data_IF_158804587552
#
_entry.id   IF_158804587552
#
_cell.length_a   1.000
_cell.length_b   1.000
_cell.length_c   1.000
_cell.angle_alpha   90.00
_cell.angle_beta   90.00
_cell.angle_gamma   90.00
#
_symmetry.space_group_name_H-M   'P 1'
#
loop_
_entity.id
_entity.type
_entity.pdbx_description
1 polymer ?
#
# COMPACT_ATOMS: atom_id res chain seq x y z
N UNK A 1 7.15 -0.54 -1.79
CA UNK A 1 7.34 -0.08 -2.96
C UNK A 1 7.63 -1.26 -3.98
N UNK A 2 6.59 -1.33 -5.03
CA UNK A 2 6.68 -2.57 -5.65
C UNK A 2 8.09 -2.01 -6.97
N UNK A 3 8.61 -2.62 -6.81
CA UNK A 3 9.99 -2.98 -7.86
C UNK A 3 9.77 -3.82 -8.75
N UNK A 4 11.07 -4.42 -9.99
CA UNK A 4 10.72 -5.04 -10.98
C UNK A 4 11.32 -6.76 -10.63
N UNK A 5 11.22 -7.43 -11.58
CA UNK A 5 11.50 -8.54 -11.78
C UNK A 5 13.31 -8.58 -11.94
N UNK A 6 14.08 -7.88 -11.92
CA UNK A 6 15.16 -7.11 -12.22
C UNK A 6 16.11 -6.79 -11.08
N UNK A 7 17.19 -7.54 -10.53
CA UNK A 7 18.08 -6.90 -9.15
C UNK A 7 18.44 -5.79 -9.20
N UNK A 8 18.96 -5.88 -10.14
CA UNK A 8 19.78 -4.26 -10.23
C UNK A 8 19.15 -3.29 -10.39
N UNK A 9 17.95 -3.35 -11.07
CA UNK A 9 16.91 -2.18 -11.23
C UNK A 9 16.73 -1.57 -9.44
N UNK A 10 15.98 -2.83 -8.70
CA UNK A 10 15.90 -2.89 -7.70
C UNK A 10 17.12 -1.87 -6.52
N UNK A 11 18.06 -2.52 -7.14
CA UNK A 11 19.14 -1.48 -6.17
C UNK A 11 19.83 -1.02 -6.53
N UNK A 12 19.74 -0.12 -7.78
CA UNK A 12 19.66 1.35 -8.31
C UNK A 12 18.77 2.09 -7.63
N UNK A 13 17.74 1.63 -7.58
CA UNK A 13 16.43 2.54 -6.96
C UNK A 13 17.02 2.77 -5.41
N UNK A 14 17.38 1.62 -4.62
CA UNK A 14 17.78 1.64 -3.25
C UNK A 14 18.71 2.44 -3.01
N UNK A 15 19.95 2.56 -3.94
CA UNK A 15 20.69 3.56 -4.07
C UNK A 15 20.63 5.30 -3.82
N UNK A 16 19.47 5.28 -4.94
CA UNK A 16 18.83 6.58 -5.13
C UNK A 16 17.78 6.63 -3.71
N UNK A 17 17.21 5.79 -2.85
CA UNK A 17 16.46 6.21 -1.70
C UNK A 17 18.13 7.02 -1.14
N UNK A 18 18.49 6.57 -0.92
CA UNK A 18 19.89 6.87 0.28
C UNK A 18 20.46 8.04 -0.57
N UNK A 19 20.88 8.23 -1.62
CA UNK A 19 21.61 9.53 -2.17
C UNK A 19 20.52 10.83 -1.74
N UNK A 20 19.39 10.08 -2.09
CA UNK A 20 18.36 12.00 -1.95
C UNK A 20 18.24 11.41 -0.49
N UNK A 21 18.48 10.94 0.77
CA UNK A 21 18.09 10.70 1.67
C UNK A 21 16.33 10.19 2.02
N UNK A 22 15.82 9.23 0.86
CA UNK A 22 14.91 9.07 1.69
C UNK A 22 14.85 7.84 2.29
N UNK A 23 13.45 7.36 2.50
CA UNK A 23 13.14 6.13 2.89
C UNK A 23 12.71 5.14 2.19
N UNK A 24 12.68 3.90 1.82
CA UNK A 24 12.82 3.12 1.30
C UNK A 24 12.39 1.76 1.59
N UNK A 25 11.07 1.20 0.99
CA UNK A 25 10.56 -0.14 1.30
C UNK A 25 10.33 -0.98 -0.03
N UNK A 26 11.43 -1.64 -0.12
CA UNK A 26 11.41 -1.74 -1.73
C UNK A 26 11.20 -3.40 -2.01
N UNK A 27 10.62 -3.51 -2.72
CA UNK A 27 9.81 -4.95 -3.36
C UNK A 27 10.69 -5.33 -4.40
N UNK A 28 11.43 -6.59 -4.39
CA UNK A 28 12.04 -7.85 -5.85
C UNK A 28 10.36 -8.27 -5.99
N UNK A 29 10.53 -8.12 -6.80
CA UNK A 29 8.91 -9.14 -7.61
C UNK A 29 9.24 -10.22 -8.21
N UNK A 30 8.65 -10.78 -7.61
CA UNK A 30 8.67 -12.60 -7.94
C UNK A 30 7.32 -13.08 -8.91
N UNK A 31 7.42 -13.30 -10.08
CA UNK A 31 6.53 -14.36 -10.75
C UNK A 31 6.94 -14.64 -12.01
N UNK A 32 6.46 -16.12 -11.64
CA UNK A 32 6.69 -17.31 -12.18
C UNK A 32 5.82 -18.36 -13.27
N UNK A 33 4.36 -17.54 -13.10
CA UNK A 33 3.85 -18.72 -14.03
C UNK A 33 3.20 -18.22 -15.15
N UNK A 34 3.34 -19.23 -15.96
CA UNK A 34 3.76 -18.86 -17.52
C UNK A 34 2.42 -18.61 -18.23
N UNK A 35 1.26 -19.21 -17.44
CA UNK A 35 -0.50 -19.02 -17.95
C UNK A 35 -0.20 -17.74 -16.80
N UNK A 36 0.40 -17.03 -16.61
CA UNK A 36 -0.38 -15.27 -16.32
C UNK A 36 0.23 -14.23 -16.41
N UNK A 37 1.74 -14.88 -16.84
CA UNK A 37 2.60 -13.84 -17.03
C UNK A 37 3.06 -14.08 -18.79
N UNK A 38 3.72 -12.42 -19.39
CA UNK A 38 4.14 -12.66 -20.36
C UNK A 38 5.86 -13.11 -20.20
N UNK A 39 6.43 -14.08 -21.62
CA UNK A 39 7.56 -14.42 -21.18
C UNK A 39 8.43 -13.81 -20.58
N UNK A 40 8.91 -12.33 -21.81
CA UNK A 40 9.17 -11.40 -21.79
C UNK A 40 9.73 -10.57 -19.88
N UNK A 41 8.62 -11.23 -19.67
CA UNK A 41 8.64 -10.06 -17.81
C UNK A 41 8.20 -11.23 -16.82
N UNK A 42 8.71 -12.11 -16.45
CA UNK A 42 8.94 -12.95 -15.72
C UNK A 42 9.96 -14.10 -15.28
N UNK A 43 10.39 -14.54 -14.40
CA UNK A 43 11.34 -15.27 -13.72
C UNK A 43 11.13 -16.35 -14.40
N UNK A 44 12.06 -17.48 -14.38
CA UNK A 44 12.44 -18.68 -15.64
C UNK A 44 11.63 -19.69 -14.79
N UNK A 45 11.75 -19.85 -13.24
CA UNK A 45 11.59 -20.75 -12.21
C UNK A 45 11.10 -20.45 -11.37
N UNK A 46 10.31 -21.05 -10.48
CA UNK A 46 9.92 -20.96 -8.84
C UNK A 46 11.43 -20.69 -8.36
N UNK A 47 12.00 -21.63 -8.51
CA UNK A 47 13.53 -21.26 -7.93
C UNK A 47 14.69 -19.88 -8.49
N UNK A 48 14.38 -19.53 -9.73
CA UNK A 48 15.19 -18.13 -10.43
C UNK A 48 14.17 -17.40 -9.37
N UNK A 49 13.20 -17.64 -8.81
CA UNK A 49 12.45 -16.14 -8.22
C UNK A 49 12.70 -16.10 -7.27
N UNK A 50 12.63 -17.23 -6.13
CA UNK A 50 13.20 -17.62 -4.75
C UNK A 50 14.54 -16.79 -4.75
N UNK A 51 15.69 -17.46 -5.43
CA UNK A 51 17.00 -17.10 -5.44
C UNK A 51 17.08 -15.69 -5.50
N UNK A 52 16.55 -14.74 -6.75
CA UNK A 52 16.64 -14.08 -7.38
C UNK A 52 15.97 -13.27 -5.55
N UNK A 53 15.44 -13.51 -5.64
CA UNK A 53 14.31 -12.75 -4.14
C UNK A 53 15.62 -12.35 -2.95
N UNK A 54 16.25 -14.25 -2.55
CA UNK A 54 17.17 -14.00 -1.52
C UNK A 54 18.66 -13.09 -1.92
N UNK A 55 19.16 -13.18 -3.09
CA UNK A 55 20.23 -12.44 -3.12
C UNK A 55 20.08 -10.76 -2.92
N UNK A 56 18.97 -10.08 -3.54
CA UNK A 56 18.27 -9.17 -3.41
C UNK A 56 18.02 -8.46 -1.63
N UNK A 57 17.59 -9.63 -1.17
CA UNK A 57 17.31 -9.36 0.72
C UNK A 57 18.95 -9.14 1.33
N UNK A 58 20.03 -10.23 0.97
CA UNK A 58 21.32 -9.77 1.35
C UNK A 58 22.30 -8.50 0.49
N UNK A 59 21.79 -8.32 -0.42
CA UNK A 59 22.20 -7.37 -1.02
C UNK A 59 21.75 -6.25 -0.67
N UNK A 60 20.71 -5.70 -0.26
CA UNK A 60 20.29 -4.59 0.18
C UNK A 60 20.33 -4.44 1.76
N UNK A 61 20.57 -5.41 2.81
CA UNK A 61 21.14 -5.77 3.83
C UNK A 61 22.23 -5.10 4.13
N UNK A 62 23.62 -5.16 3.03
CA UNK A 62 24.68 -4.88 3.22
C UNK A 62 24.49 -2.82 2.67
N UNK A 63 23.55 -2.59 2.11
CA UNK A 63 23.60 -1.27 1.19
C UNK A 63 23.83 -0.08 2.47
N UNK A 64 22.77 -0.24 3.83
CA UNK A 64 22.89 0.53 5.11
C UNK A 64 23.12 -0.18 6.14
N UNK A 65 23.70 0.61 6.99
CA UNK A 65 23.42 0.23 8.76
C UNK A 65 22.46 0.93 9.04
N UNK A 66 21.42 1.77 8.21
CA UNK A 66 20.29 1.89 9.24
C UNK A 66 19.25 1.16 8.80
N UNK A 67 18.82 -0.04 9.52
CA UNK A 67 17.57 -0.93 9.52
C UNK A 67 15.97 -0.36 8.82
N UNK A 68 16.13 0.95 9.07
CA UNK A 68 14.38 1.99 8.88
C UNK A 68 14.76 2.30 7.41
N UNK A 69 15.82 2.55 6.86
CA UNK A 69 16.28 3.73 5.64
C UNK A 69 16.08 2.82 4.42
N UNK A 70 16.75 1.55 3.81
CA UNK A 70 16.67 0.90 2.92
C UNK A 70 15.90 -0.56 3.61
N UNK A 71 14.83 -1.15 2.85
CA UNK A 71 14.18 -2.13 3.11
C UNK A 71 14.06 -3.19 2.69
N UNK A 72 14.40 -4.42 2.21
CA UNK A 72 14.43 -5.58 1.83
C UNK A 72 12.64 -5.85 1.50
N UNK A 73 11.74 -5.84 0.86
CA UNK A 73 10.37 -6.65 1.17
C UNK A 73 10.08 -7.76 -0.38
N UNK A 74 9.21 -8.95 0.33
CA UNK A 74 9.18 -10.12 -0.31
C UNK A 74 8.20 -9.61 -1.30
N UNK A 75 8.21 -10.07 -2.15
CA UNK A 75 7.28 -9.26 -2.92
C UNK A 75 6.51 -10.16 -4.23
N UNK A 76 5.83 -11.16 -3.91
CA UNK A 76 4.86 -12.42 -5.04
C UNK A 76 4.05 -11.10 -5.53
N UNK A 77 4.08 -11.17 -6.55
CA UNK A 77 3.45 -9.61 -7.61
C UNK A 77 1.86 -9.88 -6.97
N UNK A 78 0.94 -11.31 -7.15
CA UNK A 78 0.23 -11.41 -6.59
C UNK A 78 0.14 -13.01 -6.91
N UNK A 79 -1.10 -13.58 -6.46
CA UNK A 79 -1.19 -14.84 -6.42
C UNK A 79 -1.96 -15.89 -7.78
N UNK A 80 -2.42 -14.86 -8.64
CA UNK A 80 -2.39 -15.86 -9.89
C UNK A 80 -1.03 -15.58 -10.56
N UNK A 81 -0.22 -14.95 -10.57
CA UNK A 81 1.26 -14.34 -11.02
C UNK A 81 2.51 -15.24 -11.03
N UNK A 82 1.99 -15.87 -9.80
CA UNK A 82 3.13 -17.01 -9.41
C UNK A 82 2.37 -18.46 -9.01
N UNK A 83 3.47 -19.56 -9.11
CA UNK A 83 3.37 -20.80 -8.99
C UNK A 83 3.28 -21.16 -7.49
N UNK A 84 3.11 -22.52 -7.20
CA UNK A 84 2.31 -22.96 -5.63
C UNK A 84 3.78 -22.66 -4.66
N UNK A 85 4.91 -23.45 -5.89
CA UNK A 85 6.73 -23.80 -5.41
C UNK A 85 7.22 -22.39 -5.15
N UNK A 86 6.88 -21.38 -6.05
CA UNK A 86 7.06 -19.89 -5.88
C UNK A 86 6.58 -19.41 -4.45
N UNK A 87 5.24 -19.21 -4.13
CA UNK A 87 4.84 -18.83 -3.22
C UNK A 87 5.02 -19.82 -1.85
N UNK A 88 5.03 -21.07 -1.70
CA UNK A 88 5.95 -21.51 -0.61
C UNK A 88 7.64 -21.13 -0.37
N UNK A 89 8.49 -20.73 -1.51
CA UNK A 89 9.55 -20.68 -1.24
C UNK A 89 9.86 -19.05 -0.92
N UNK A 90 8.79 -17.96 -1.05
CA UNK A 90 8.86 -16.77 -1.15
C UNK A 90 8.39 -16.81 0.85
N UNK A 91 7.20 -17.75 1.02
CA UNK A 91 6.85 -17.56 2.56
C UNK A 91 8.48 -18.58 3.28
N UNK A 92 8.71 -19.09 2.90
CA UNK A 92 10.00 -19.98 3.77
C UNK A 92 11.12 -18.79 3.81
N UNK A 93 11.02 -17.70 3.00
CA UNK A 93 12.16 -16.31 3.11
C UNK A 93 12.08 -15.65 4.12
N UNK A 94 10.36 -15.41 4.13
CA UNK A 94 10.14 -14.14 4.98
C UNK A 94 9.73 -15.08 6.50
N UNK A 95 9.94 -15.88 6.81
CA UNK A 95 10.11 -16.69 7.89
C UNK A 95 11.85 -16.74 8.29
N UNK A 96 12.40 -17.07 7.28
CA UNK A 96 14.03 -17.04 7.74
C UNK A 96 14.84 -15.49 7.73
N UNK A 97 14.37 -14.23 6.95
CA UNK A 97 14.48 -13.15 7.15
C UNK A 97 14.38 -12.07 7.80
N UNK A 98 12.91 -12.48 7.94
CA UNK A 98 12.04 -11.83 9.31
C UNK A 98 11.71 -10.33 8.65
N UNK A 99 11.67 -10.38 7.14
CA UNK A 99 11.35 -9.23 6.55
C UNK A 99 10.04 -8.73 6.09
N UNK A 100 9.61 -7.84 5.92
CA UNK A 100 8.52 -7.72 5.35
C UNK A 100 8.07 -8.42 4.17
N UNK A 101 6.64 -8.51 3.80
CA UNK A 101 5.92 -9.08 2.91
C UNK A 101 4.70 -7.95 2.32
N UNK A 102 5.29 -7.98 0.76
CA UNK A 102 4.09 -7.01 0.25
C UNK A 102 3.67 -7.77 -1.50
N UNK A 103 2.03 -7.63 -1.20
CA UNK A 103 1.45 -8.34 -2.61
C UNK A 103 -0.33 -7.75 -3.00
N UNK A 104 -0.75 -7.80 -3.85
CA UNK A 104 -1.77 -7.26 -4.50
C UNK A 104 -2.53 -8.16 -3.92
N UNK A 105 -3.89 -8.11 -3.77
CA UNK A 105 -5.26 -8.92 -2.68
C UNK A 105 -6.34 -8.18 -3.78
N UNK A 106 -7.18 -9.75 -3.77
CA UNK A 106 -8.45 -9.34 -4.39
C UNK A 106 -8.79 -7.57 -5.22
N UNK A 107 -7.89 -7.40 -6.27
CA UNK A 107 -7.71 -6.26 -6.18
C UNK A 107 -8.97 -6.02 -7.42
N UNK A 108 -9.24 -6.90 -7.83
CA UNK A 108 -10.83 -6.77 -9.14
C UNK A 108 -11.45 -8.19 -9.00
N UNK A 109 -12.38 -8.60 -9.55
CA UNK A 109 -13.34 -9.33 -9.98
C UNK A 109 -12.50 -10.65 -10.47
N UNK A 110 -11.91 -10.73 -11.51
CA UNK A 110 -10.99 -11.38 -11.97
C UNK A 110 -9.97 -12.12 -11.23
N UNK A 111 -9.53 -11.87 -10.40
CA UNK A 111 -7.97 -11.98 -9.70
C UNK A 111 -8.99 -12.79 -8.20
N UNK A 112 -9.95 -12.00 -7.92
CA UNK A 112 -10.76 -13.10 -6.53
C UNK A 112 -11.11 -14.17 -7.07
N UNK A 113 -12.08 -13.99 -8.56
CA UNK A 113 -12.55 -15.53 -9.31
C UNK A 113 -11.25 -16.08 -9.20
N UNK A 114 -10.32 -16.03 -9.97
CA UNK A 114 -9.07 -17.03 -10.34
C UNK A 114 -8.77 -17.64 -9.16
N UNK A 115 -8.38 -17.18 -8.02
CA UNK A 115 -7.97 -17.62 -6.81
C UNK A 115 -8.80 -18.78 -6.13
N UNK A 116 -10.50 -17.96 -5.89
CA UNK A 116 -11.35 -19.01 -5.71
C UNK A 116 -11.62 -20.23 -6.54
N UNK A 117 -11.38 -20.30 -7.72
CA UNK A 117 -11.02 -21.26 -8.75
C UNK A 117 -9.91 -21.78 -8.66
N UNK A 118 -9.15 -21.58 -8.45
CA UNK A 118 -7.59 -22.89 -8.22
C UNK A 118 -7.37 -23.39 -6.86
N UNK A 119 -8.02 -22.93 -5.86
CA UNK A 119 -7.96 -23.19 -4.37
C UNK A 119 -8.74 -23.02 -3.67
N UNK A 120 -9.94 -23.01 -4.14
CA UNK A 120 -11.19 -22.92 -3.24
C UNK A 120 -11.39 -22.26 -1.83
N UNK A 121 -10.48 -21.48 -1.79
CA UNK A 121 -10.24 -20.85 -0.96
C UNK A 121 -9.84 -19.13 -1.57
N UNK A 122 -10.06 -17.81 -0.39
CA UNK A 122 -9.57 -16.66 -0.68
C UNK A 122 -7.99 -16.13 -0.91
N UNK A 123 -7.92 -15.08 -1.46
CA UNK A 123 -6.29 -14.87 -1.65
C UNK A 123 -5.71 -14.56 0.02
N UNK A 124 -6.26 -13.93 0.35
CA UNK A 124 -5.96 -13.66 1.88
C UNK A 124 -5.49 -14.69 2.59
N UNK A 125 -6.62 -16.02 2.79
CA UNK A 125 -6.33 -17.54 2.81
C UNK A 125 -5.33 -18.45 2.73
N UNK A 126 -5.01 -18.03 0.80
CA UNK A 126 -4.09 -19.08 0.17
C UNK A 126 -2.48 -17.89 0.99
N UNK A 127 -2.15 -16.66 0.63
CA UNK A 127 -1.38 -16.49 1.21
C UNK A 127 -0.73 -16.66 2.92
N UNK A 128 -2.05 -16.92 3.65
CA UNK A 128 -1.90 -17.71 4.98
C UNK A 128 -1.18 -18.59 5.13
N UNK A 129 -1.86 -20.15 3.96
CA UNK A 129 -1.20 -20.87 4.00
C UNK A 129 0.19 -21.47 3.26
N UNK A 130 0.67 -20.12 2.73
CA UNK A 130 2.30 -20.39 2.70
C UNK A 130 2.87 -19.30 2.93
N UNK A 131 2.46 -19.37 4.78
CA UNK A 131 3.16 -18.14 5.12
C UNK A 131 3.85 -17.25 4.87
N UNK A 132 2.67 -16.48 3.99
CA UNK A 132 2.80 -15.01 3.92
C UNK A 132 2.30 -13.85 4.14
N UNK A 133 1.33 -14.56 5.25
CA UNK A 133 0.48 -13.33 5.68
C UNK A 133 0.96 -13.91 7.58
N UNK A 134 1.90 -12.36 7.42
CA UNK A 134 2.35 -12.29 8.71
C UNK A 134 2.14 -10.88 9.16
N UNK A 135 2.83 -10.41 10.39
CA UNK A 135 2.24 -8.88 11.32
C UNK A 135 3.56 -7.91 10.57
N UNK A 136 3.54 -8.61 9.57
CA UNK A 136 4.89 -7.46 8.58
C UNK A 136 4.40 -7.45 7.08
N UNK A 137 3.26 -8.44 6.97
CA UNK A 137 2.93 -8.24 5.58
C UNK A 137 1.37 -7.00 5.34
N UNK A 138 2.01 -6.23 3.66
CA UNK A 138 1.21 -5.49 3.62
C UNK A 138 0.44 -5.61 2.37
N UNK A 139 -1.17 -5.77 2.67
CA UNK A 139 -1.86 -6.48 1.22
C UNK A 139 -2.35 -4.85 0.18
N UNK A 140 -2.41 -4.60 -0.96
CA UNK A 140 -2.69 -3.48 -1.45
C UNK A 140 -4.18 -4.34 -1.89
N UNK A 141 -5.17 -2.66 -2.41
CA UNK A 141 -6.22 -3.02 -2.68
C UNK A 141 -7.35 -3.44 -1.78
N UNK A 142 -7.81 -4.81 -1.64
CA UNK A 142 -8.32 -5.15 -0.87
C UNK A 142 -9.96 -4.94 -1.09
N UNK A 143 -10.66 -5.19 -2.33
CA UNK A 143 -11.57 -4.73 -2.31
C UNK A 143 -12.81 -5.45 -2.63
N UNK A 144 -12.16 -6.97 -2.29
CA UNK A 144 -13.17 -7.73 -1.78
C UNK A 144 -12.89 -8.81 -1.22
N UNK A 145 -12.62 -8.38 -0.12
CA UNK A 145 -12.42 -8.61 0.96
C UNK A 145 -13.74 -9.28 2.10
N UNK A 146 -13.64 -11.09 2.26
CA UNK A 146 -15.08 -11.78 3.08
C UNK A 146 -14.45 -11.35 4.59
N UNK A 147 -15.78 -11.20 5.31
CA UNK A 147 -15.58 -10.86 6.51
C UNK A 147 -14.48 -12.38 7.49
N UNK A 148 -14.52 -13.40 6.34
CA UNK A 148 -13.69 -14.47 7.08
C UNK A 148 -12.02 -13.80 6.86
N UNK A 149 -11.68 -13.32 5.43
CA UNK A 149 -10.42 -12.53 5.51
C UNK A 149 -10.54 -11.56 6.57
N UNK A 150 -11.09 -10.19 6.87
CA UNK A 150 -10.38 -9.39 7.55
C UNK A 150 -10.73 -9.99 9.21
N UNK A 151 -11.04 -11.55 9.90
CA UNK A 151 -11.05 -11.76 10.84
C UNK A 151 -9.73 -11.87 10.93
N UNK A 152 -9.03 -12.87 9.84
CA UNK A 152 -7.98 -13.57 9.69
C UNK A 152 -7.10 -12.42 9.46
N UNK A 153 -6.85 -11.45 9.21
CA UNK A 153 -6.13 -9.69 8.91
C UNK A 153 -5.54 -9.74 10.12
N UNK A 154 -7.05 -9.09 11.28
CA UNK A 154 -6.80 -9.05 12.01
C UNK A 154 -6.06 -9.60 13.32
N UNK A 155 -6.37 -11.37 13.74
CA UNK A 155 -5.42 -12.52 13.66
C UNK A 155 -4.09 -12.77 13.99
N UNK A 156 -3.61 -12.08 12.36
CA UNK A 156 -2.20 -12.23 11.60
C UNK A 156 -1.70 -10.56 12.54
N UNK A 157 -2.32 -9.61 12.45
CA UNK A 157 -1.88 -8.39 12.25
C UNK A 157 -1.41 -7.79 11.18
N UNK A 158 -2.18 -8.61 10.22
CA UNK A 158 -1.14 -7.70 8.48
C UNK A 158 -2.04 -6.10 8.12
N UNK A 159 -1.52 -5.65 8.02
CA UNK A 159 -2.23 -4.36 7.48
C UNK A 159 -2.24 -4.20 5.81
N UNK A 160 -3.08 -3.32 5.78
CA UNK A 160 -3.58 -2.84 4.03
C UNK A 160 -3.18 -1.83 3.28
N UNK A 161 -3.26 -2.07 2.45
CA UNK A 161 -3.14 -0.04 1.82
C UNK A 161 -4.07 0.07 0.91
N UNK A 162 -4.87 1.09 1.10
CA UNK A 162 -5.94 1.59 0.30
C UNK A 162 -5.37 2.37 -0.87
N UNK A 163 -5.70 2.22 -2.24
CA UNK A 163 -5.41 2.74 -3.04
C UNK A 163 -6.60 3.27 -3.90
N UNK A 164 -7.00 4.07 -3.78
CA UNK A 164 -8.48 4.92 -3.83
C UNK A 164 -8.36 5.15 -5.69
N UNK A 165 -7.48 5.75 -6.15
CA UNK A 165 -7.56 6.32 -7.55
C UNK A 165 -7.26 5.10 -8.40
N UNK A 166 -6.36 4.20 -8.26
CA UNK A 166 -6.15 3.00 -9.04
C UNK A 166 -7.81 1.93 -9.31
N UNK A 167 -8.24 2.17 -8.02
CA UNK A 167 -9.12 0.78 -7.90
C UNK A 167 -10.14 1.79 -8.58
N UNK A 168 -10.31 3.06 -8.50
CA UNK A 168 -11.39 3.63 -9.39
C UNK A 168 -11.10 3.84 -10.51
N UNK A 169 -10.16 3.97 -10.89
CA UNK A 169 -9.37 4.35 -12.77
C UNK A 169 -9.93 2.75 -13.07
N UNK A 170 -9.33 1.54 -12.60
CA UNK A 170 -9.86 0.54 -13.43
C UNK A 170 -11.51 -0.28 -13.12
N UNK A 171 -12.04 0.37 -12.47
CA UNK A 171 -13.30 -0.20 -11.93
C UNK A 171 -13.55 -1.02 -10.97
N UNK A 172 -12.34 -1.62 -10.26
CA UNK A 172 -12.09 -2.78 -9.05
C UNK A 172 -13.06 -2.85 -8.04
N UNK A 173 -13.61 -1.02 -7.75
CA UNK A 173 -14.48 -1.28 -6.73
C UNK A 173 -13.96 -0.43 -5.42
N UNK A 174 -14.73 -0.45 -4.06
CA UNK A 174 -14.29 0.86 -3.38
C UNK A 174 -13.80 -0.37 -2.03
N UNK A 175 -13.18 -0.25 -1.52
CA UNK A 175 -12.52 -0.84 -0.30
C UNK A 175 -13.39 -0.47 0.68
N UNK A 176 -13.60 -0.94 1.80
CA UNK A 176 -14.71 -1.27 3.10
C UNK A 176 -13.95 -0.28 4.21
N UNK A 177 -13.39 0.71 3.87
CA UNK A 177 -12.82 1.32 4.79
C UNK A 177 -13.13 1.55 6.11
N UNK A 178 -14.23 1.76 6.69
CA UNK A 178 -15.03 2.15 8.39
C UNK A 178 -14.62 0.91 8.65
N UNK A 179 -15.39 -0.57 8.05
CA UNK A 179 -15.56 -1.86 8.29
C UNK A 179 -13.92 -2.37 8.79
N UNK A 180 -13.20 -2.06 8.35
CA UNK A 180 -11.63 -2.16 8.51
C UNK A 180 -10.84 -1.80 9.44
N UNK A 181 -11.13 -0.46 9.48
CA UNK A 181 -10.13 0.40 10.76
C UNK A 181 -11.40 -0.31 12.45
N UNK A 182 -12.51 -0.85 12.04
CA UNK A 182 -13.76 -1.02 13.07
C UNK A 182 -13.08 -2.48 13.74
N UNK A 183 -12.50 -3.16 12.99
CA UNK A 183 -11.82 -4.51 13.29
C UNK A 183 -10.38 -4.34 13.48
N UNK A 184 -9.64 -3.01 14.04
CA UNK A 184 -8.28 -2.44 13.81
C UNK A 184 -7.63 -3.12 13.03
N UNK A 185 -7.36 -3.14 12.23
CA UNK A 185 -6.71 -4.01 10.77
C UNK A 185 -5.96 -2.18 10.67
N UNK A 186 -4.79 -2.44 10.45
CA UNK A 186 -3.78 -1.48 10.31
C UNK A 186 -4.12 -0.73 8.54
N UNK A 187 -4.20 0.32 8.51
CA UNK A 187 -4.66 0.66 6.98
C UNK A 187 -3.82 1.96 6.71
N UNK A 188 -2.80 1.64 6.05
CA UNK A 188 -2.41 2.83 4.64
C UNK A 188 -3.06 3.22 3.69
N UNK A 189 -2.71 4.82 3.14
CA UNK A 189 -2.54 5.13 1.59
C UNK A 189 -1.76 5.05 0.76
N UNK A 190 -2.13 4.66 -0.24
CA UNK A 190 -1.50 4.35 -1.32
C UNK A 190 -1.35 4.89 -2.67
N UNK A 191 -0.51 5.26 -3.59
CA UNK A 191 -0.92 5.74 -4.75
C UNK A 191 -1.02 5.18 -6.00
N UNK A 192 -0.37 4.25 -5.45
CA UNK A 192 -0.11 3.01 -7.12
C UNK A 192 0.14 3.91 -8.02
N UNK A 193 1.37 4.14 -8.02
CA UNK A 193 2.12 4.60 -9.70
C UNK A 193 2.30 3.84 -10.41
N UNK A 194 2.50 3.87 -11.39
CA UNK A 194 1.43 4.28 -12.34
C UNK A 194 0.51 3.40 -12.85
N UNK A 195 -0.22 2.62 -12.08
CA UNK A 195 -1.32 2.50 -11.97
C UNK A 195 -2.76 3.20 -11.78
N UNK A 196 -2.20 3.55 -10.70
CA UNK A 196 -2.57 5.67 -10.21
C UNK A 196 -2.23 6.04 -11.44
N UNK A 197 -2.83 7.10 -11.33
CA UNK A 197 -2.41 8.35 -12.69
C UNK A 197 -1.74 9.45 -12.16
N UNK A 198 -1.89 9.46 -10.66
CA UNK A 198 -1.21 10.68 -9.45
C UNK A 198 -0.50 9.89 -8.87
N UNK A 199 0.96 10.36 -8.14
CA UNK A 199 1.64 10.60 -7.58
C UNK A 199 1.72 11.37 -6.24
N UNK A 200 0.85 12.01 -6.16
CA UNK A 200 0.22 13.19 -4.79
C UNK A 200 -0.71 11.90 -4.25
N UNK A 201 -0.04 12.14 -2.97
CA UNK A 201 -0.82 11.31 -1.64
C UNK A 201 -2.17 12.49 -1.61
N UNK A 202 -2.13 13.61 -1.75
CA UNK A 202 -3.08 14.49 -1.61
C UNK A 202 -4.32 14.54 -2.15
N UNK A 203 -3.81 13.97 -3.58
CA UNK A 203 -5.12 12.84 -4.48
C UNK A 203 -5.65 12.12 -4.01
N UNK A 204 -5.04 11.06 -3.92
CA UNK A 204 -5.03 9.83 -2.88
C UNK A 204 -6.03 10.14 -1.67
N UNK A 205 -6.02 11.22 -0.84
CA UNK A 205 -6.53 11.50 0.62
C UNK A 205 -7.94 11.67 -0.15
N UNK A 206 -8.18 12.86 -1.22
CA UNK A 206 -9.33 13.54 -1.61
C UNK A 206 -10.13 12.14 -2.05
N UNK A 207 -9.64 11.46 -2.91
CA UNK A 207 -10.05 10.14 -3.72
C UNK A 207 -10.87 9.16 -2.90
N UNK A 208 -10.22 9.09 -1.65
CA UNK A 208 -10.35 7.54 -0.60
C UNK A 208 -12.08 8.37 -0.05
N UNK A 209 -12.47 10.03 0.13
CA UNK A 209 -13.19 10.22 0.53
C UNK A 209 -14.36 10.25 -0.61
N UNK A 210 -14.10 10.50 -1.53
CA UNK A 210 -15.05 10.86 -3.14
C UNK A 210 -15.72 9.65 -2.81
N UNK A 211 -14.42 8.21 -3.09
CA UNK A 211 -15.14 6.96 -3.29
C UNK A 211 -15.80 6.18 -2.49
N UNK A 212 -15.70 6.70 -1.32
CA UNK A 212 -16.47 5.92 -0.15
C UNK A 212 -17.68 6.79 -0.15
N UNK A 213 -18.10 8.16 -0.47
CA UNK A 213 -19.11 8.33 -0.51
C UNK A 213 -20.23 7.95 -1.83
N UNK A 214 -19.28 7.81 -2.73
CA UNK A 214 -19.92 6.95 -4.00
C UNK A 214 -20.50 5.74 -3.18
N UNK A 215 -19.41 4.80 -2.76
CA UNK A 215 -20.27 3.55 -2.34
C UNK A 215 -21.17 3.63 -1.15
N UNK A 216 -21.60 4.61 -0.19
CA UNK A 216 -22.50 4.89 0.96
C UNK A 216 -24.02 4.75 -0.29
N UNK A 217 -23.83 6.03 -0.82
CA UNK A 217 -24.96 6.69 -1.32
C UNK A 217 -25.16 5.66 -2.93
N UNK A 218 -24.25 4.84 -3.42
CA UNK A 218 -24.39 4.15 -5.00
C UNK A 218 -24.52 5.55 -5.71
N UNK A 219 -24.10 5.09 -6.99
CA UNK A 219 -24.51 5.69 -8.25
C UNK A 219 -25.27 5.36 -9.54
N UNK A 220 -26.07 4.01 -9.11
CA UNK A 220 -27.10 3.33 -10.29
C UNK A 220 -28.46 4.40 -9.91
N UNK A 221 -28.24 5.20 -10.55
CA UNK A 221 -29.88 6.01 -10.74
C UNK A 221 -31.03 5.52 -10.95
N UNK A 222 -31.17 3.96 -11.84
CA UNK A 222 -31.92 2.84 -12.00
C UNK A 222 -32.47 2.06 -10.59
N UNK A 223 -31.96 2.31 -9.71
CA UNK A 223 -31.98 1.68 -8.03
C UNK A 223 -32.94 3.35 -7.23
N UNK A 224 -33.41 2.45 -6.70
CA UNK A 224 -33.96 3.15 -5.04
C UNK A 224 -32.58 3.73 -4.29
N UNK A 225 -32.68 4.64 -3.93
CA UNK A 225 -31.85 5.69 -2.95
C UNK A 225 -31.28 4.79 -1.37
N UNK A 226 -31.92 3.68 -1.57
CA UNK A 226 -32.19 3.24 -0.21
C UNK A 226 -31.61 1.94 0.18
N UNK A 227 -31.10 1.34 -1.33
CA UNK A 227 -30.85 0.21 -1.54
C UNK A 227 -29.64 0.23 -2.63
N UNK A 228 -29.17 0.80 -3.52
CA UNK A 228 -28.18 1.02 -4.60
C UNK A 228 -26.85 1.15 -3.83
N UNK A 229 -26.67 1.59 -2.47
CA UNK A 229 -25.16 1.66 -1.77
C UNK A 229 -25.16 1.29 -1.05
N UNK A 230 -23.69 1.14 0.13
CA UNK A 230 -23.59 0.33 1.24
C UNK A 230 -23.47 1.47 2.35
N UNK A 231 -24.48 1.10 3.13
CA UNK A 231 -24.47 2.03 4.47
C UNK A 231 -23.17 2.22 5.15
N UNK A 232 -23.27 3.20 6.06
CA UNK A 232 -22.11 3.57 6.73
C UNK A 232 -20.88 3.25 6.30
N UNK A 233 -20.35 3.46 5.18
CA UNK A 233 -19.09 3.55 4.22
C UNK A 233 -18.33 4.53 4.04
N UNK A 234 -18.95 5.59 4.12
CA UNK A 234 -18.77 7.62 3.79
C UNK A 234 -17.54 7.38 5.44
N UNK A 235 -16.58 7.94 4.86
CA UNK A 235 -15.35 8.66 5.66
C UNK A 235 -15.05 9.74 5.26
N UNK A 236 -14.50 10.85 6.31
CA UNK A 236 -14.22 12.15 6.44
C UNK A 236 -12.60 11.87 6.05
N UNK A 237 -12.18 13.40 5.36
CA UNK A 237 -10.98 13.43 5.09
C UNK A 237 -9.71 13.40 6.23
N UNK A 238 -10.44 13.92 7.74
CA UNK A 238 -9.60 12.91 8.56
C UNK A 238 -8.96 11.72 8.86
N UNK A 239 -10.24 10.94 8.83
CA UNK A 239 -9.65 9.63 8.51
C UNK A 239 -8.72 9.18 7.02
N UNK A 240 -9.10 9.61 5.85
CA UNK A 240 -7.65 9.90 5.23
C UNK A 240 -6.62 10.47 5.34
N UNK A 241 -6.80 11.31 6.13
CA UNK A 241 -5.07 12.05 6.66
C UNK A 241 -5.04 10.62 7.25
N UNK A 242 -5.50 10.32 8.77
CA UNK A 242 -4.89 9.33 9.42
C UNK A 242 -4.14 8.15 8.35
N UNK A 243 -4.98 7.54 7.27
CA UNK A 243 -4.37 6.69 6.48
C UNK A 243 -2.77 7.00 6.20
N UNK A 244 -3.19 7.89 5.02
CA UNK A 244 -1.86 8.69 4.40
C UNK A 244 -0.34 9.25 5.26
N UNK A 245 -0.64 8.76 7.27
CA UNK A 245 0.47 9.25 7.95
C UNK A 245 0.40 8.28 9.22
N UNK A 246 0.22 8.21 10.07
CA UNK A 246 -0.03 7.63 10.90
C UNK A 246 -0.45 6.00 10.52
N UNK A 247 -1.34 5.71 10.10
CA UNK A 247 -1.99 4.31 9.40
C UNK A 247 -0.97 3.76 8.15
N UNK A 248 -0.53 4.07 7.83
CA UNK A 248 0.86 3.76 6.99
C UNK A 248 2.33 3.83 8.05
N UNK A 249 2.52 4.57 8.69
CA UNK A 249 3.56 4.51 9.66
C UNK A 249 3.49 3.19 10.45
N UNK A 250 2.39 2.77 11.13
CA UNK A 250 2.10 1.69 11.49
C UNK A 250 1.51 0.16 10.70
N UNK A 251 1.22 0.40 9.91
CA UNK A 251 1.55 -0.82 8.70
C UNK A 251 2.67 -0.86 8.43
N UNK A 252 4.39 -0.05 8.55
CA UNK A 252 5.37 0.14 8.05
C UNK A 252 5.83 -0.50 9.52
N UNK A 253 5.51 -0.84 10.74
CA UNK A 253 6.27 -0.69 11.60
C UNK A 253 7.15 0.83 12.07
N UNK A 254 6.81 1.68 11.72
CA UNK A 254 7.74 2.94 11.94
C UNK A 254 7.35 3.56 12.84
N UNK A 255 8.22 4.66 13.71
CA UNK A 255 7.44 5.22 14.97
C UNK A 255 7.32 6.88 14.15
N UNK A 256 6.98 6.89 13.38
CA UNK A 256 7.04 8.20 11.85
C UNK A 256 5.19 8.30 11.78
N UNK A 257 4.81 9.47 11.39
CA UNK A 257 3.51 9.57 10.77
C UNK A 257 2.88 10.82 11.88
N UNK A 258 3.42 10.98 13.22
CA UNK A 258 3.24 12.09 14.11
C UNK A 258 4.22 13.17 14.08
N UNK A 259 3.79 14.59 14.73
CA UNK A 259 4.71 15.33 15.23
C UNK A 259 4.44 15.15 16.81
N UNK A 260 5.31 14.46 17.61
CA UNK A 260 5.59 13.94 18.80
C UNK A 260 6.59 14.08 18.96
N UNK A 261 7.60 14.29 20.12
CA UNK A 261 8.63 13.39 20.92
C UNK A 261 8.80 11.91 20.94
N UNK A 262 9.92 11.62 20.54
CA UNK A 262 10.67 10.09 20.13
C UNK A 262 10.18 9.63 18.82
N UNK A 263 9.00 10.73 17.75
CA UNK A 263 8.34 9.51 16.85
C UNK A 263 9.57 10.80 15.81
N UNK A 264 10.21 9.76 14.71
CA UNK A 264 11.27 10.58 13.47
C UNK A 264 10.16 11.74 12.98
N UNK A 265 10.87 12.48 12.51
CA UNK A 265 10.82 13.74 12.40
C UNK A 265 10.54 13.79 10.77
N UNK A 266 9.63 13.34 10.40
CA UNK A 266 9.02 13.01 8.88
C UNK A 266 8.03 13.91 8.75
N UNK A 267 8.15 15.37 7.86
CA UNK A 267 6.91 16.01 7.67
C UNK A 267 7.35 16.99 6.21
N UNK A 268 6.09 17.52 5.98
CA UNK A 268 5.88 18.97 5.01
C UNK A 268 5.74 19.98 5.46
N UNK A 269 6.46 21.29 4.75
CA UNK A 269 6.29 22.12 5.07
C UNK A 269 5.16 22.92 3.70
N UNK A 270 3.94 23.22 4.04
CA UNK A 270 3.28 23.54 2.50
C UNK A 270 2.79 25.08 2.78
N UNK A 271 2.58 25.48 1.09
CA UNK A 271 2.13 26.77 1.65
C UNK A 271 0.55 27.42 1.98
N UNK A 272 0.15 28.03 3.09
CA UNK A 272 -1.07 27.99 3.10
C UNK A 272 -1.29 28.90 2.13
N UNK A 273 -2.57 28.65 1.99
CA UNK A 273 -3.53 30.20 1.05
C UNK A 273 -4.44 30.96 2.19
N UNK A 274 -4.65 32.85 1.92
CA UNK A 274 -5.66 32.96 2.82
C UNK A 274 -7.37 33.03 2.59
N UNK A 275 -7.38 33.06 3.92
CA UNK A 275 -9.35 32.68 3.88
C UNK A 275 -9.44 34.21 4.33
N UNK A 276 -10.38 34.41 3.70
CA UNK A 276 -11.33 35.62 3.79
C UNK A 276 -12.10 35.61 5.02
N UNK A 277 -12.62 34.40 5.76
CA UNK A 277 -13.13 34.23 6.77
C UNK A 277 -11.68 33.41 8.02
N UNK A 278 -12.54 33.81 9.29
CA UNK A 278 -11.65 32.82 10.15
C UNK A 278 -11.75 31.59 10.39
N UNK A 279 -10.81 30.53 10.56
CA UNK A 279 -11.35 29.01 10.70
C UNK A 279 -10.71 28.86 11.51
N UNK A 280 -11.20 27.34 12.13
CA UNK A 280 -11.10 26.63 13.67
C UNK A 280 -9.54 25.75 12.56
N UNK A 281 -8.89 25.27 13.87
CA UNK A 281 -7.58 24.53 13.31
C UNK A 281 -7.94 23.09 12.59
N UNK A 282 -9.11 22.50 12.97
CA UNK A 282 -9.93 21.57 12.43
C UNK A 282 -9.70 21.92 10.32
N UNK A 283 -10.85 23.00 10.43
CA UNK A 283 -11.22 23.71 9.32
C UNK A 283 -9.94 24.09 8.61
N UNK A 284 -8.83 24.50 9.30
CA UNK A 284 -7.82 25.06 8.17
C UNK A 284 -6.92 23.95 7.51
N UNK A 285 -7.02 22.71 8.83
CA UNK A 285 -6.41 21.25 8.13
C UNK A 285 -6.98 20.87 7.00
N UNK A 286 -8.43 20.54 6.97
CA UNK A 286 -8.87 20.27 6.13
C UNK A 286 -9.07 20.95 4.67
N UNK A 287 -8.82 22.65 4.53
CA UNK A 287 -9.01 22.82 3.85
C UNK A 287 -7.30 22.58 3.09
N UNK A 288 -6.00 22.53 4.20
CA UNK A 288 -4.84 22.35 3.33
C UNK A 288 -5.17 21.14 2.88
N UNK A 289 -5.69 20.21 3.38
CA UNK A 289 -5.77 18.85 2.68
C UNK A 289 -6.59 18.97 1.25
N UNK A 290 -7.64 19.77 1.54
CA UNK A 290 -8.36 19.73 -0.22
C UNK A 290 -7.77 20.55 -1.03
N UNK A 291 -6.80 21.83 -0.59
CA UNK A 291 -6.40 22.39 -1.31
C UNK A 291 -5.11 22.46 -2.15
N UNK A 292 -3.96 21.43 -1.09
CA UNK A 292 -2.78 21.84 -1.54
C UNK A 292 -2.22 20.82 -3.27
N UNK A 293 -1.17 21.63 -3.82
CA UNK A 293 -1.06 21.16 -5.03
C UNK A 293 0.62 20.93 -4.95
N UNK A 294 1.23 20.00 -5.61
CA UNK A 294 2.81 19.91 -5.81
C UNK A 294 3.63 21.19 -5.90
N UNK A 295 2.82 22.04 -6.02
CA UNK A 295 3.37 23.28 -6.40
C UNK A 295 3.66 24.32 -4.83
N UNK A 296 2.53 23.82 -3.82
CA UNK A 296 2.13 24.30 -2.77
C UNK A 296 3.64 23.57 -1.75
N UNK A 297 4.24 22.51 -1.79
CA UNK A 297 5.39 22.02 -1.04
C UNK A 297 6.50 22.83 -1.26
N UNK A 298 6.44 22.99 0.26
CA UNK A 298 7.65 24.14 0.30
C UNK A 298 9.11 23.64 0.47
N UNK A 299 9.02 22.78 1.70
CA UNK A 299 10.08 22.12 2.27
C UNK A 299 9.64 20.53 2.61
N UNK A 300 10.47 19.48 2.66
CA UNK A 300 10.27 18.05 3.12
C UNK A 300 11.19 18.20 3.68
N UNK A 301 10.50 16.84 4.93
CA UNK A 301 12.24 16.79 5.93
C UNK A 301 11.97 14.98 6.16
N UNK A 302 12.85 14.35 6.01
CA UNK A 302 12.88 13.12 6.68
C UNK A 302 14.20 12.71 7.70
N UNK A 303 13.71 12.29 8.68
CA UNK A 303 14.61 11.98 10.15
C UNK A 303 15.27 13.24 10.53
N UNK A 304 14.39 14.25 10.14
CA UNK A 304 14.69 16.17 10.67
C UNK A 304 16.20 16.10 9.57
N UNK A 305 16.10 15.76 8.13
CA UNK A 305 17.28 16.40 7.61
C UNK A 305 16.29 16.98 6.15
N UNK A 306 16.36 17.61 5.83
CA UNK A 306 15.88 18.56 4.73
C UNK A 306 16.48 17.94 3.57
N UNK A 307 15.26 17.40 2.90
CA UNK A 307 15.63 16.42 1.50
C UNK A 307 15.19 16.67 0.58
N UNK A 308 14.19 18.47 0.47
CA UNK A 308 13.66 18.85 -0.61
C UNK A 308 13.28 20.16 0.08
N UNK A 309 14.24 21.78 -0.90
CA UNK A 309 13.08 22.85 -0.83
C UNK A 309 13.25 23.12 -2.21
N UNK A 310 11.85 24.07 -2.16
CA UNK A 310 11.33 24.51 -3.35
C UNK A 310 11.97 26.05 -3.32
N UNK A 311 12.85 26.75 -3.93
CA UNK A 311 13.67 28.18 -4.28
C UNK A 311 11.95 29.17 -4.21
#
# INVERSE_FOLDING_TARGET
>A
MFGTIYNDSNIILAKACLEYGLRGFIGQVAMDNADQTPAYYRNQSAKDAIDATELFIKQLQKLSNDADRVVPVITPRFVPSCSDACLQGLGQLANKYHVPVQTHVSESSWEHGYVLDRFKATDTSVLDQFGLLTDRTILMHATHLTDDDMILLAKRKAALAHCPISNAYFGNGVMRVKEILAKQIKLGLGTDISGGYSSSIYHNIRQAVISSRMLEDGVDTTKQATTRGVANSRINIATAFYMATVGGAEALHLNAGRIKEGYKADFQVVKSHPSVITLSDEQMIERILYQTQQSDIKQVYVDGNLVYCKD
#
